data_IF_166338768571
#
_entry.id   IF_166338768571
#
_cell.length_a   1.000
_cell.length_b   1.000
_cell.length_c   1.000
_cell.angle_alpha   90.00
_cell.angle_beta   90.00
_cell.angle_gamma   90.00
#
_symmetry.space_group_name_H-M   'P 1'
#
loop_
_entity.id
_entity.type
_entity.pdbx_description
1 polymer ?
#
# COMPACT_ATOMS: atom_id res chain seq x y z
N UNK A 1 18.41 4.61 2.81
CA UNK A 1 17.59 4.18 1.74
C UNK A 1 16.41 4.88 1.81
N UNK A 2 14.99 4.33 0.92
CA UNK A 2 13.82 4.83 0.42
C UNK A 2 12.51 4.20 0.76
N UNK A 3 11.75 4.47 1.40
CA UNK A 3 10.53 3.71 1.46
C UNK A 3 9.42 4.57 0.72
N UNK A 4 8.76 3.59 0.31
CA UNK A 4 7.59 4.17 -0.85
C UNK A 4 6.44 3.81 -0.41
N UNK A 5 5.04 4.18 0.17
CA UNK A 5 3.89 3.55 1.00
C UNK A 5 3.05 3.79 -0.32
N UNK A 6 3.17 1.93 -0.77
CA UNK A 6 1.87 2.41 -1.46
C UNK A 6 0.32 1.13 -1.41
N UNK A 7 0.82 1.17 0.23
CA UNK A 7 -0.45 0.33 0.66
C UNK A 7 -1.51 1.38 0.66
N UNK A 8 -2.85 0.63 0.45
CA UNK A 8 -4.12 1.61 0.22
C UNK A 8 -4.23 2.66 -0.89
N UNK A 9 -2.89 2.47 -1.73
CA UNK A 9 -3.31 2.97 -2.81
C UNK A 9 -3.67 2.20 -4.31
N UNK A 10 -5.21 2.72 -4.89
CA UNK A 10 -5.80 2.06 -5.61
C UNK A 10 -5.65 2.22 -6.65
N UNK A 11 -4.42 3.21 -6.81
CA UNK A 11 -3.68 3.29 -8.66
C UNK A 11 -4.26 4.73 -8.41
N UNK A 12 -4.69 4.82 -9.86
CA UNK A 12 -4.61 6.24 -10.81
C UNK A 12 -4.38 6.27 -12.19
N UNK A 13 -3.63 7.68 -12.82
CA UNK A 13 -3.65 7.18 -13.79
C UNK A 13 -1.89 6.31 -14.19
N UNK A 14 -2.35 6.05 -15.70
CA UNK A 14 -0.94 4.82 -15.98
C UNK A 14 0.09 5.55 -16.19
N UNK A 15 -0.01 6.80 -16.65
CA UNK A 15 1.16 7.76 -16.48
C UNK A 15 1.77 8.14 -15.78
N UNK A 16 1.39 8.21 -14.24
CA UNK A 16 1.88 8.11 -13.04
C UNK A 16 3.02 7.17 -12.51
N UNK A 17 2.58 5.85 -13.11
CA UNK A 17 3.28 5.07 -12.66
C UNK A 17 4.36 4.94 -13.79
N UNK A 18 4.45 5.48 -14.93
CA UNK A 18 5.30 5.44 -15.84
C UNK A 18 6.44 6.29 -15.15
N UNK A 19 5.90 7.43 -15.09
CA UNK A 19 6.97 8.25 -14.84
C UNK A 19 7.73 7.97 -13.38
N UNK A 20 7.16 7.72 -12.41
CA UNK A 20 7.35 7.06 -11.05
C UNK A 20 8.49 6.13 -11.05
N UNK A 21 7.88 5.30 -12.07
CA UNK A 21 9.50 4.02 -12.46
C UNK A 21 10.23 4.91 -13.29
N UNK A 22 10.53 5.51 -14.12
CA UNK A 22 11.36 6.29 -14.37
C UNK A 22 12.29 7.06 -13.80
N UNK A 23 11.99 7.68 -12.56
CA UNK A 23 13.03 8.32 -11.52
C UNK A 23 14.08 7.33 -10.78
N UNK A 24 13.82 5.39 -11.22
CA UNK A 24 14.56 4.76 -10.34
C UNK A 24 15.19 3.96 -11.38
N UNK A 25 14.58 3.23 -12.17
CA UNK A 25 14.70 2.62 -13.71
C UNK A 25 15.59 3.34 -14.60
N UNK A 26 16.49 2.46 -14.83
CA UNK A 26 17.39 2.43 -16.34
C UNK A 26 17.12 2.80 -17.59
N UNK A 27 17.62 3.34 -18.48
CA UNK A 27 16.88 3.44 -19.68
C UNK A 27 16.73 2.08 -20.71
N UNK A 28 15.54 1.88 -20.75
CA UNK A 28 15.37 0.37 -21.20
C UNK A 28 14.48 -0.97 -20.49
N UNK A 29 14.71 -0.29 -19.63
CA UNK A 29 14.13 -1.45 -18.32
C UNK A 29 12.45 -1.24 -18.80
N UNK A 30 11.90 -2.53 -18.69
CA UNK A 30 10.56 -2.69 -18.87
C UNK A 30 9.40 -2.35 -18.19
N UNK A 31 8.96 -1.59 -18.34
CA UNK A 31 7.72 -0.72 -16.80
C UNK A 31 6.61 -1.68 -17.16
N UNK A 32 5.99 -1.99 -17.78
CA UNK A 32 4.50 -2.54 -18.53
C UNK A 32 4.78 -3.15 -19.88
N UNK A 33 3.62 -3.27 -20.05
CA UNK A 33 3.12 -3.97 -21.63
C UNK A 33 1.00 -4.10 -21.10
N UNK A 34 1.08 -3.08 -22.40
CA UNK A 34 -0.46 -2.72 -22.10
C UNK A 34 -1.04 -3.90 -23.51
N UNK A 35 -1.68 -5.04 -23.35
CA UNK A 35 -2.17 -5.77 -24.11
C UNK A 35 -3.27 -5.36 -24.78
N UNK A 36 -4.44 -5.28 -26.29
CA UNK A 36 -5.49 -5.00 -26.24
C UNK A 36 -6.29 -6.09 -27.03
N UNK A 37 -7.21 -5.74 -27.47
CA UNK A 37 -7.70 -7.42 -28.26
C UNK A 37 -7.31 -7.30 -29.60
N UNK A 38 -6.67 -8.34 -30.25
CA UNK A 38 -6.16 -8.46 -31.14
C UNK A 38 -6.61 -7.70 -32.30
N UNK A 39 -5.96 -6.88 -33.28
CA UNK A 39 -6.37 -6.31 -34.44
C UNK A 39 -6.69 -4.51 -34.08
N UNK A 40 -6.44 -4.54 -32.26
CA UNK A 40 -6.50 -2.96 -32.15
C UNK A 40 -5.01 -2.23 -32.12
N UNK A 41 -4.95 -1.36 -32.70
CA UNK A 41 -3.54 -0.89 -32.21
C UNK A 41 -2.95 -0.26 -30.82
N UNK A 42 -3.58 -0.60 -30.07
CA UNK A 42 -3.57 -0.62 -28.55
C UNK A 42 -2.69 -1.72 -27.69
N UNK A 43 -1.54 -2.89 -28.53
CA UNK A 43 -0.55 -2.66 -27.63
C UNK A 43 0.31 -2.48 -27.94
N UNK A 44 1.03 -1.69 -26.78
CA UNK A 44 2.00 -0.57 -26.44
C UNK A 44 3.37 -1.37 -24.86
N UNK A 45 4.09 -1.67 -25.41
CA UNK A 45 5.23 -1.64 -24.13
C UNK A 45 5.73 -0.75 -23.78
N UNK A 46 6.01 -0.13 -22.49
CA UNK A 46 6.41 0.99 -22.35
C UNK A 46 7.57 0.47 -21.19
N UNK A 47 9.09 1.25 -21.95
CA UNK A 47 10.58 1.26 -21.23
C UNK A 47 10.57 2.46 -20.59
N UNK A 48 11.33 2.50 -19.70
CA UNK A 48 12.02 3.67 -19.15
C UNK A 48 12.30 4.35 -20.05
N UNK A 49 12.52 5.91 -19.95
CA UNK A 49 13.09 6.53 -20.88
C UNK A 49 14.24 7.46 -20.48
N UNK A 50 14.34 7.46 -19.27
CA UNK A 50 15.61 8.16 -19.10
C UNK A 50 16.95 7.76 -17.96
N UNK A 51 16.90 9.23 -17.45
CA UNK A 51 18.61 8.57 -16.98
C UNK A 51 17.65 8.45 -15.03
N UNK A 52 17.96 7.40 -14.52
CA UNK A 52 18.00 7.58 -12.86
C UNK A 52 18.11 8.88 -12.41
N UNK A 53 17.15 9.47 -11.07
CA UNK A 53 17.26 10.30 -10.54
C UNK A 53 18.00 10.11 -9.09
N UNK A 54 18.08 8.76 -8.89
CA UNK A 54 19.09 8.14 -7.64
C UNK A 54 19.64 7.21 -8.17
N UNK A 55 20.72 7.34 -6.86
CA UNK A 55 22.43 6.29 -7.39
C UNK A 55 21.35 5.47 -7.24
N UNK A 56 22.04 3.82 -7.99
CA UNK A 56 21.29 2.41 -8.23
C UNK A 56 21.69 1.83 -6.82
N UNK A 57 22.81 2.01 -6.17
CA UNK A 57 22.79 1.52 -5.01
C UNK A 57 22.16 1.94 -3.81
N UNK A 58 21.56 2.63 -3.66
CA UNK A 58 20.23 3.46 -2.79
C UNK A 58 19.30 2.06 -2.65
N UNK A 59 19.50 1.52 -1.48
CA UNK A 59 18.29 0.72 -1.18
C UNK A 59 16.88 1.27 -0.83
N UNK A 60 15.94 0.84 -1.84
CA UNK A 60 14.75 1.31 -2.14
C UNK A 60 14.00 -0.12 -1.27
N UNK A 61 12.53 0.50 -0.96
CA UNK A 61 11.40 -0.52 -0.32
C UNK A 61 9.96 0.44 -0.77
N UNK A 62 9.31 -0.76 -1.54
CA UNK A 62 7.88 -0.80 -1.79
C UNK A 62 7.05 -1.03 -0.70
N UNK A 63 6.37 -0.83 -0.10
CA UNK A 63 4.98 -0.98 1.00
C UNK A 63 3.86 -1.52 0.17
N UNK A 64 3.61 -2.89 0.24
CA UNK A 64 2.42 -2.90 -0.22
C UNK A 64 1.71 -3.67 0.75
N UNK A 65 0.28 -3.78 0.47
CA UNK A 65 -0.97 -4.09 0.71
C UNK A 65 -2.40 -4.71 -0.43
N UNK A 66 -3.31 -5.39 0.42
CA UNK A 66 -4.41 -5.99 -0.38
C UNK A 66 -5.19 -4.93 -0.81
N UNK A 67 -4.70 -3.43 -0.78
CA UNK A 67 -5.68 -2.05 -1.30
C UNK A 67 -4.69 -1.44 -2.60
N UNK A 68 -3.31 -2.07 -2.54
CA UNK A 68 -2.69 -1.59 -3.44
C UNK A 68 -3.00 -2.32 -4.68
N UNK A 69 -3.52 -1.48 -5.59
CA UNK A 69 -3.99 -1.70 -6.99
C UNK A 69 -3.47 -1.34 -8.16
N UNK A 70 -3.73 -1.81 -9.51
CA UNK A 70 -3.98 -1.34 -10.57
C UNK A 70 -2.79 -0.29 -10.90
N UNK A 71 -2.59 0.95 -11.29
CA UNK A 71 -0.77 1.66 -11.36
C UNK A 71 -0.04 1.80 -10.37
N UNK A 72 -0.59 1.54 -9.06
CA UNK A 72 0.15 1.27 -7.64
C UNK A 72 0.77 -0.40 -8.13
N UNK A 73 0.17 -1.17 -8.40
CA UNK A 73 0.65 -2.43 -8.47
C UNK A 73 1.68 -2.82 -10.54
N UNK A 74 1.55 -2.07 -10.97
CA UNK A 74 2.04 -1.22 -12.11
C UNK A 74 3.64 -0.78 -11.63
N UNK A 75 3.59 0.03 -10.95
CA UNK A 75 4.58 0.48 -10.41
C UNK A 75 5.37 -0.50 -9.37
N UNK A 76 4.44 -1.17 -8.53
CA UNK A 76 5.53 -1.88 -7.67
C UNK A 76 5.71 -3.63 -8.53
N UNK A 77 5.82 -3.60 -9.55
CA UNK A 77 6.09 -5.29 -11.06
C UNK A 77 6.85 -4.50 -10.97
N UNK A 78 6.90 -2.91 -11.75
CA UNK A 78 8.26 -2.45 -12.08
C UNK A 78 9.46 -2.05 -11.53
N UNK A 79 9.49 -2.07 -9.91
CA UNK A 79 10.55 -2.05 -9.38
C UNK A 79 10.94 -2.96 -8.57
N UNK A 80 10.14 -3.83 -8.81
CA UNK A 80 10.33 -5.39 -8.05
C UNK A 80 11.26 -6.59 -8.83
N UNK A 81 10.83 -6.44 -10.42
CA UNK A 81 11.12 -7.37 -11.24
C UNK A 81 12.23 -6.71 -12.23
N UNK A 82 12.49 -5.66 -11.83
CA UNK A 82 13.95 -5.13 -12.25
C UNK A 82 15.22 -4.98 -11.58
N UNK A 83 14.69 -5.39 -10.11
CA UNK A 83 15.56 -5.70 -8.49
C UNK A 83 16.32 -4.09 -8.21
N UNK A 84 14.83 -3.46 -8.52
CA UNK A 84 15.46 -1.94 -8.20
C UNK A 84 14.60 -1.49 -6.78
N UNK A 85 13.71 -2.51 -5.94
CA UNK A 85 13.20 -2.43 -4.84
C UNK A 85 13.06 -3.89 -4.84
N UNK A 86 13.05 -3.64 -3.08
CA UNK A 86 12.17 -4.59 -2.46
C UNK A 86 10.80 -4.89 -1.93
N UNK A 87 9.82 -5.33 -1.95
CA UNK A 87 8.63 -5.31 -2.06
C UNK A 87 8.38 -6.10 -0.62
N UNK A 88 7.58 -5.07 0.31
CA UNK A 88 7.16 -5.82 1.92
C UNK A 88 5.85 -5.41 2.10
N UNK A 89 5.35 -6.56 2.75
CA UNK A 89 3.74 -6.47 3.19
C UNK A 89 3.18 -7.58 2.78
N UNK A 90 1.52 -7.21 2.25
CA UNK A 90 0.97 -8.50 2.02
C UNK A 90 0.50 -8.11 -0.05
N UNK A 91 0.13 -9.50 0.09
CA UNK A 91 -0.14 -9.52 -1.40
C UNK A 91 -1.27 -8.22 -2.04
N UNK A 92 -0.74 -7.55 -3.05
CA UNK A 92 -1.88 -6.58 -3.83
C UNK A 92 -3.10 -7.02 -4.36
N UNK A 93 -3.90 -6.47 -4.56
CA UNK A 93 -5.32 -6.52 -5.07
C UNK A 93 -5.41 -7.32 -6.62
N UNK A 94 -4.78 -7.16 -7.77
CA UNK A 94 -5.07 -7.91 -8.62
C UNK A 94 -5.53 -7.40 -9.68
N UNK A 95 -5.41 -5.71 -9.55
CA UNK A 95 -6.17 -5.15 -10.52
C UNK A 95 -5.66 -4.86 -12.10
N UNK A 96 -5.38 -6.05 -12.86
CA UNK A 96 -4.66 -5.92 -14.21
C UNK A 96 -5.23 -5.51 -15.38
N UNK A 97 -6.07 -4.49 -15.15
CA UNK A 97 -6.64 -4.17 -16.31
C UNK A 97 -7.09 -2.52 -16.55
N UNK A 98 -7.06 -2.66 -18.02
CA UNK A 98 -7.45 -1.14 -18.36
C UNK A 98 -8.88 -1.11 -18.87
N UNK A 99 -9.39 0.16 -17.85
CA UNK A 99 -10.85 0.36 -18.53
C UNK A 99 -10.62 1.89 -19.02
N UNK A 100 -11.42 1.97 -20.06
CA UNK A 100 -11.40 3.26 -21.03
C UNK A 100 -13.17 3.86 -20.60
N UNK A 101 -13.10 4.92 -20.42
CA UNK A 101 -14.83 5.47 -20.56
C UNK A 101 -15.04 6.08 -22.03
N UNK A 102 -16.18 5.82 -22.79
CA UNK A 102 -16.61 5.98 -23.65
C UNK A 102 -18.10 7.07 -23.28
N UNK A 103 -18.45 7.84 -24.19
CA UNK A 103 -19.81 8.34 -24.32
C UNK A 103 -21.03 7.50 -24.78
N UNK A 104 -21.88 7.46 -24.01
CA UNK A 104 -22.72 6.49 -24.56
C UNK A 104 -24.45 7.17 -24.30
N UNK A 105 -25.03 7.78 -25.21
CA UNK A 105 -25.85 8.27 -24.98
C UNK A 105 -25.86 9.96 -24.41
N UNK A 106 -26.72 10.29 -23.67
CA UNK A 106 -26.53 11.34 -22.74
C UNK A 106 -25.73 11.13 -21.51
N UNK A 107 -25.03 9.97 -21.30
CA UNK A 107 -24.06 9.46 -19.95
C UNK A 107 -22.78 8.77 -20.38
N UNK A 108 -22.21 8.33 -19.39
CA UNK A 108 -20.71 7.38 -19.93
C UNK A 108 -20.98 6.20 -19.65
N UNK A 109 -20.08 5.34 -20.10
CA UNK A 109 -19.92 3.71 -20.40
C UNK A 109 -18.49 3.67 -19.65
N UNK A 110 -17.76 2.61 -18.59
CA UNK A 110 -16.71 2.12 -18.89
C UNK A 110 -16.53 0.91 -19.15
N UNK A 111 -15.47 0.33 -19.76
CA UNK A 111 -15.58 -0.64 -20.90
C UNK A 111 -14.32 -1.19 -20.38
N UNK A 112 -13.63 -2.32 -19.94
CA UNK A 112 -12.74 -2.94 -19.67
C UNK A 112 -11.93 -3.38 -21.33
N UNK A 113 -10.89 -2.98 -21.70
CA UNK A 113 -10.23 -2.92 -23.15
C UNK A 113 -8.96 -3.46 -23.68
N UNK A 114 -8.01 -3.59 -22.24
CA UNK A 114 -7.17 -3.74 -22.28
C UNK A 114 -6.55 -4.89 -21.10
N UNK A 115 -5.37 -6.19 -20.85
CA UNK A 115 -4.87 -5.99 -20.03
C UNK A 115 -3.36 -5.48 -19.72
N UNK A 116 -2.82 -5.43 -18.55
CA UNK A 116 -1.72 -5.10 -17.94
C UNK A 116 -0.52 -6.51 -17.93
N UNK A 117 0.31 -6.56 -18.78
CA UNK A 117 1.36 -7.37 -18.16
C UNK A 117 2.86 -6.97 -17.76
N UNK A 118 3.51 -7.83 -16.74
CA UNK A 118 4.41 -6.88 -15.62
C UNK A 118 5.20 -7.03 -16.61
N UNK A 119 7.02 -6.40 -16.31
CA UNK A 119 8.10 -6.56 -16.85
C UNK A 119 8.52 -7.96 -17.84
N UNK A 120 8.01 -9.02 -16.70
CA UNK A 120 8.74 -10.24 -16.79
C UNK A 120 7.22 -10.82 -17.69
N UNK A 121 6.16 -10.35 -18.17
CA UNK A 121 5.11 -10.70 -19.21
C UNK A 121 4.25 -11.72 -17.99
N UNK A 122 4.13 -11.57 -16.63
CA UNK A 122 2.95 -11.87 -16.39
C UNK A 122 1.72 -11.09 -16.33
N UNK A 123 0.54 -11.77 -16.68
CA UNK A 123 -1.18 -10.77 -16.34
C UNK A 123 -1.21 -11.36 -14.73
N UNK A 124 -1.30 -9.97 -13.84
CA UNK A 124 -1.85 -9.77 -12.60
C UNK A 124 -2.74 -9.70 -12.28
N UNK A 125 -3.81 -10.05 -13.17
CA UNK A 125 -5.81 -9.83 -12.92
C UNK A 125 -6.17 -10.88 -12.06
N UNK A 126 -6.88 -10.31 -11.24
CA UNK A 126 -6.89 -11.83 -10.28
C UNK A 126 -6.24 -12.40 -9.25
N UNK A 127 -4.75 -12.19 -9.40
CA UNK A 127 -3.89 -12.30 -8.97
C UNK A 127 -3.24 -11.76 -7.95
N UNK A 128 -2.82 -10.25 -8.36
CA UNK A 128 -2.16 -9.33 -7.56
C UNK A 128 -0.45 -9.72 -7.89
N UNK A 129 0.34 -9.07 -7.15
CA UNK A 129 1.70 -9.45 -7.02
C UNK A 129 2.37 -9.66 -5.80
N UNK A 130 2.72 -10.81 -5.60
CA UNK A 130 3.60 -11.28 -4.12
C UNK A 130 4.59 -10.20 -3.56
N UNK A 131 4.60 -9.75 -2.72
CA UNK A 131 5.94 -9.41 -1.86
C UNK A 131 7.39 -10.23 -1.65
N UNK A 132 8.30 -9.14 -1.71
CA UNK A 132 9.07 -10.31 -1.48
C UNK A 132 9.81 -10.80 0.06
N UNK A 133 9.03 -9.61 1.03
CA UNK A 133 8.89 -9.62 2.28
C UNK A 133 7.67 -9.85 2.51
N UNK A 134 6.67 -10.95 2.83
CA UNK A 134 5.37 -11.00 3.65
C UNK A 134 5.39 -10.45 5.26
N UNK A 135 4.88 -9.61 5.38
CA UNK A 135 4.72 -9.20 6.72
C UNK A 135 2.92 -8.98 6.85
N UNK A 136 2.38 -9.28 7.42
CA UNK A 136 0.62 -9.17 7.87
C UNK A 136 0.31 -7.68 7.87
N UNK A 137 -0.66 -6.84 7.14
CA UNK A 137 -1.04 -6.42 8.02
C UNK A 137 -1.85 -6.28 9.38
N UNK A 138 -2.71 -5.23 10.00
CA UNK A 138 -3.00 -5.52 11.75
C UNK A 138 -4.71 -6.08 11.24
N UNK A 139 -5.67 -7.05 11.01
CA UNK A 139 -6.94 -6.77 10.77
C UNK A 139 -7.72 -7.33 11.31
N UNK A 140 -8.93 -6.84 11.58
CA UNK A 140 -10.22 -7.31 12.48
C UNK A 140 -10.62 -8.63 11.56
N UNK A 141 -10.69 -9.37 12.38
CA UNK A 141 -11.11 -10.89 12.13
C UNK A 141 -12.41 -10.43 12.36
N UNK A 142 -13.56 -11.21 11.54
CA UNK A 142 -14.95 -11.88 11.79
C UNK A 142 -15.26 -12.26 12.92
N UNK A 143 -14.73 -12.45 13.72
CA UNK A 143 -14.90 -13.11 15.38
C UNK A 143 -15.05 -11.84 16.31
N UNK A 144 -13.81 -11.09 15.91
CA UNK A 144 -13.54 -9.66 16.92
C UNK A 144 -15.06 -8.28 16.19
N UNK A 145 -15.63 -8.60 15.12
CA UNK A 145 -16.06 -7.27 14.10
C UNK A 145 -17.13 -7.12 16.14
N UNK A 146 -17.71 -8.08 16.45
CA UNK A 146 -18.84 -7.99 17.67
C UNK A 146 -18.25 -7.20 18.84
N UNK A 147 -16.96 -7.57 19.22
CA UNK A 147 -16.49 -6.58 20.35
C UNK A 147 -15.81 -4.95 20.06
N UNK A 148 -15.42 -5.07 18.50
CA UNK A 148 -15.02 -3.56 18.22
C UNK A 148 -16.12 -2.45 18.06
N UNK A 149 -17.41 -3.39 17.67
CA UNK A 149 -18.78 -2.87 17.22
C UNK A 149 -19.08 -2.25 18.85
N UNK A 150 -19.11 -2.77 19.69
CA UNK A 150 -19.61 -2.76 20.95
C UNK A 150 -18.32 -1.67 21.69
N UNK A 151 -17.03 -1.77 21.33
CA UNK A 151 -16.21 -0.59 21.99
C UNK A 151 -16.56 0.29 21.28
N UNK A 152 -16.60 0.88 20.03
CA UNK A 152 -17.34 1.32 19.87
C UNK A 152 -18.36 2.65 20.07
N UNK A 153 -19.21 1.50 20.25
CA UNK A 153 -20.72 2.08 20.46
C UNK A 153 -20.25 2.61 22.31
N UNK A 154 -20.02 1.79 23.22
CA UNK A 154 -19.65 2.26 24.49
C UNK A 154 -18.75 3.00 24.75
N UNK A 155 -18.16 4.20 23.37
CA UNK A 155 -17.09 4.98 23.48
C UNK A 155 -16.18 5.05 24.15
N UNK A 156 -15.79 3.55 24.26
CA UNK A 156 -14.44 3.43 25.57
C UNK A 156 -13.26 4.32 25.20
N UNK A 157 -12.94 3.89 23.76
CA UNK A 157 -11.80 4.52 23.18
C UNK A 157 -11.78 5.97 23.65
N UNK A 158 -12.91 6.55 22.97
CA UNK A 158 -12.70 8.03 22.93
C UNK A 158 -12.48 8.84 24.49
N UNK A 159 -13.41 8.18 25.42
CA UNK A 159 -13.41 8.10 27.14
C UNK A 159 -12.02 8.29 27.54
N UNK A 160 -11.27 6.87 27.02
CA UNK A 160 -9.86 6.61 27.76
C UNK A 160 -8.90 8.04 27.25
N UNK A 161 -9.23 8.15 26.02
CA UNK A 161 -7.98 9.25 25.58
C UNK A 161 -8.78 10.55 25.96
N UNK A 162 -9.48 10.62 26.54
CA UNK A 162 -10.10 12.60 27.03
C UNK A 162 -9.50 11.91 28.88
N UNK A 163 -9.46 10.99 29.36
CA UNK A 163 -8.91 10.65 30.73
C UNK A 163 -7.34 10.33 30.80
N UNK A 164 -6.83 10.00 29.62
CA UNK A 164 -5.61 10.00 29.29
C UNK A 164 -4.96 11.10 28.08
N UNK A 165 -5.17 12.52 28.14
CA UNK A 165 -4.76 13.62 27.19
C UNK A 165 -3.62 13.39 26.67
N UNK A 166 -2.65 12.85 27.05
CA UNK A 166 -0.83 12.49 26.43
C UNK A 166 -0.89 11.50 25.21
N UNK A 167 -0.99 11.27 24.14
CA UNK A 167 -0.60 10.72 23.15
C UNK A 167 0.97 10.23 23.23
N UNK A 168 1.24 9.48 24.32
CA UNK A 168 2.11 8.66 24.98
C UNK A 168 2.07 6.74 24.32
N UNK A 169 3.03 6.83 24.18
CA UNK A 169 2.96 4.85 23.93
C UNK A 169 2.95 4.51 25.18
N UNK A 170 3.22 4.87 26.00
CA UNK A 170 3.29 3.78 27.39
C UNK A 170 1.25 4.03 27.49
N UNK A 171 0.63 5.37 27.18
CA UNK A 171 -0.98 5.08 27.15
C UNK A 171 -1.40 4.33 26.45
N UNK A 172 -0.97 4.30 24.94
CA UNK A 172 -1.82 3.29 24.16
C UNK A 172 -1.37 2.10 24.52
N UNK A 173 -0.54 1.70 24.52
CA UNK A 173 -0.16 -0.05 25.24
C UNK A 173 -1.10 -0.40 27.11
N UNK A 174 -0.76 0.64 27.55
CA UNK A 174 -1.80 0.70 28.59
C UNK A 174 -3.00 -0.16 28.28
N UNK A 175 -3.77 1.38 27.02
CA UNK A 175 -5.38 0.69 27.00
C UNK A 175 -5.68 -0.87 25.98
N UNK A 176 -4.17 -0.92 25.29
CA UNK A 176 -4.30 -2.00 24.77
C UNK A 176 -4.20 -3.50 25.92
N UNK A 177 -3.03 -3.25 26.65
CA UNK A 177 -2.81 -4.22 27.92
C UNK A 177 -4.47 -4.61 28.95
N UNK A 178 -5.18 -3.27 29.14
CA UNK A 178 -6.41 -3.18 29.31
C UNK A 178 -7.67 -3.87 28.85
N UNK A 179 -7.70 -4.16 27.81
CA UNK A 179 -8.87 -4.57 27.02
C UNK A 179 -8.65 -5.88 26.52
N UNK A 180 -7.50 -6.15 26.19
CA UNK A 180 -6.86 -7.53 25.39
C UNK A 180 -7.59 -8.53 25.83
N UNK A 181 -8.35 -9.01 27.50
CA UNK A 181 -8.87 -10.00 27.33
C UNK A 181 -10.76 -9.88 26.84
N UNK A 182 -10.93 -9.01 26.23
CA UNK A 182 -12.14 -8.75 25.68
C UNK A 182 -12.30 -9.61 24.36
N UNK A 183 -11.71 -10.43 23.91
CA UNK A 183 -11.92 -11.18 22.68
C UNK A 183 -11.17 -10.21 21.28
N UNK A 184 -10.13 -9.05 21.53
CA UNK A 184 -10.16 -8.30 20.64
C UNK A 184 -8.31 -8.35 20.44
N UNK A 185 -7.94 -8.66 19.54
CA UNK A 185 -6.64 -8.32 18.91
C UNK A 185 -5.40 -7.48 19.91
N UNK A 186 -4.93 -6.97 20.54
CA UNK A 186 -3.79 -6.35 21.46
C UNK A 186 -3.84 -4.64 20.40
N UNK A 187 -2.85 -5.61 19.08
CA UNK A 187 -2.51 -4.69 18.48
C UNK A 187 -3.72 -3.66 17.37
N UNK A 188 -4.95 -3.64 17.62
CA UNK A 188 -6.20 -3.52 16.87
C UNK A 188 -5.82 -2.55 17.94
N UNK A 189 -6.25 -2.82 19.25
CA UNK A 189 -6.63 -2.21 20.37
C UNK A 189 -5.29 -0.97 20.01
N UNK A 190 -3.95 -1.31 20.28
CA UNK A 190 -3.25 -0.50 20.01
C UNK A 190 -3.48 0.52 19.06
N UNK A 191 -4.02 0.15 17.91
CA UNK A 191 -3.84 1.20 16.42
C UNK A 191 -5.21 2.43 16.92
N UNK A 192 -6.77 1.41 18.09
CA UNK A 192 -7.91 2.40 17.49
C UNK A 192 -7.20 3.60 18.85
N UNK A 193 -6.73 3.65 19.60
CA UNK A 193 -6.29 4.89 20.60
C UNK A 193 -5.47 5.55 19.91
N UNK A 194 -4.21 5.04 19.03
CA UNK A 194 -3.66 5.95 18.09
C UNK A 194 -3.81 6.61 17.48
N UNK A 195 -4.89 5.71 16.62
CA UNK A 195 -5.56 7.20 15.63
C UNK A 195 -6.35 7.76 16.61
N UNK A 196 -7.19 7.67 17.16
CA UNK A 196 -7.77 8.45 18.10
C UNK A 196 -7.25 10.04 18.50
N UNK A 197 -5.84 9.36 19.20
CA UNK A 197 -4.85 10.11 19.64
C UNK A 197 -4.29 11.25 18.41
N UNK A 198 -4.17 10.60 17.24
CA UNK A 198 -3.80 11.19 15.91
C UNK A 198 -4.71 12.28 15.33
N UNK A 199 -6.20 11.86 15.70
CA UNK A 199 -7.50 12.45 14.80
C UNK A 199 -7.52 13.76 16.17
N UNK A 200 -7.09 13.91 17.01
CA UNK A 200 -7.09 15.33 18.20
C UNK A 200 -6.08 15.79 17.51
N UNK A 201 -4.95 15.40 16.91
CA UNK A 201 -4.04 16.24 16.78
C UNK A 201 -3.81 17.27 15.69
N UNK A 202 -3.15 18.44 16.12
CA UNK A 202 -3.13 19.35 14.83
C UNK A 202 -2.24 18.64 14.10
N UNK A 203 -2.55 19.08 12.42
CA UNK A 203 -1.81 17.94 11.53
C UNK A 203 -0.64 18.40 11.17
N UNK A 204 0.49 19.38 11.81
CA UNK A 204 1.37 19.83 11.40
C UNK A 204 2.27 19.12 12.55
N UNK A 205 1.55 18.52 13.87
CA UNK A 205 1.99 18.13 14.64
C UNK A 205 2.72 16.41 14.44
N UNK A 206 1.65 15.79 13.40
CA UNK A 206 1.06 14.48 13.44
C UNK A 206 2.82 13.68 13.46
N UNK A 207 3.16 12.82 13.74
CA UNK A 207 4.16 12.06 13.21
C UNK A 207 4.14 11.87 11.68
N UNK A 208 5.02 12.10 10.80
CA UNK A 208 4.94 11.82 9.70
C UNK A 208 5.17 10.27 9.00
N UNK A 209 5.53 9.11 10.14
CA UNK A 209 5.46 7.93 10.08
C UNK A 209 5.37 6.89 11.89
N UNK A 210 4.52 6.10 11.95
CA UNK A 210 4.37 5.39 13.02
C UNK A 210 5.69 3.98 12.83
N UNK A 211 6.87 4.28 13.59
CA UNK A 211 7.86 3.88 13.80
C UNK A 211 6.99 2.87 15.03
N UNK A 212 6.43 2.53 15.77
CA UNK A 212 6.11 2.07 17.29
C UNK A 212 5.32 1.08 16.47
N UNK A 213 3.88 1.04 16.23
CA UNK A 213 2.52 0.05 15.27
C UNK A 213 2.77 -0.51 14.35
N UNK A 214 3.61 0.23 13.09
CA UNK A 214 3.44 -0.04 12.03
C UNK A 214 4.42 -1.31 11.68
N UNK A 215 4.17 -2.64 11.68
CA UNK A 215 4.96 -3.84 11.75
C UNK A 215 5.61 -3.83 10.63
N UNK A 216 5.14 -3.62 9.19
CA UNK A 216 5.09 -3.32 7.90
C UNK A 216 6.56 -2.34 7.78
N UNK A 217 6.10 -1.26 8.03
CA UNK A 217 7.08 -0.06 8.26
C UNK A 217 8.81 -0.30 8.95
N UNK A 218 8.46 -1.06 10.03
CA UNK A 218 9.45 -1.45 10.81
C UNK A 218 10.44 -2.68 10.29
N UNK A 219 9.55 -3.48 9.53
CA UNK A 219 10.24 -3.81 8.72
C UNK A 219 11.12 -3.40 7.52
N UNK A 220 10.74 -2.48 6.97
CA UNK A 220 11.31 -2.12 5.95
C UNK A 220 12.82 -1.47 6.16
N UNK A 221 12.36 -0.50 7.67
CA UNK A 221 13.14 0.33 7.92
C UNK A 221 14.89 -0.85 8.34
N UNK A 222 13.87 -1.72 9.32
CA UNK A 222 14.98 -2.87 9.51
C UNK A 222 16.07 -3.56 7.93
N UNK A 223 15.28 -3.77 7.45
CA UNK A 223 15.67 -4.18 5.69
C UNK A 223 16.57 -3.15 5.27
N UNK A 224 16.52 -2.47 5.41
CA UNK A 224 17.27 -0.71 4.78
C UNK A 224 18.39 -1.00 5.54
N UNK A 225 18.13 -0.99 6.91
CA UNK A 225 19.42 -0.79 7.86
C UNK A 225 20.53 -2.02 8.16
N UNK A 226 19.63 -3.05 7.63
CA UNK A 226 20.67 -4.27 7.84
C UNK A 226 21.26 -5.37 6.70
N UNK A 227 20.23 -5.10 6.17
CA UNK A 227 20.10 -5.73 4.41
C UNK A 227 19.18 -7.14 4.62
N UNK A 228 18.70 -7.24 5.51
CA UNK A 228 18.06 -8.65 6.33
C UNK A 228 16.90 -8.01 6.25
#
# INVERSE_FOLDING_TARGET
GLIIDERNNSGGAVDGALQSANIFLDEGAKIVTIQARKGTRRDQRYLATGKPTFDQDLPVVVLVNGGSASSAEIFAAAMQQNGRATLIGTKTFGKGIVQDVFRFGEGFAQVTTAHYYTPEGENIHEKGIEPDIHVDDVKLDDEEIGVYEQLMKDKVVSTYVKENPEPSEANIRAFGAMYKDRGINEDILNLLVRNEYLAKMEYDKRPIADATFDAQLNRAVQFIRTGQ
#
